data_IF_409255931212
#
_entry.id   IF_409255931212
#
_cell.length_a   1.000
_cell.length_b   1.000
_cell.length_c   1.000
_cell.angle_alpha   90.00
_cell.angle_beta   90.00
_cell.angle_gamma   90.00
#
_symmetry.space_group_name_H-M   'P 1'
#
loop_
_entity.id
_entity.type
_entity.pdbx_description
1 polymer ?
#
# COMPACT_ATOMS: atom_id res chain seq x y z
N UNK A 1 -24.82 -19.48 5.20
CA UNK A 1 -23.94 -18.36 4.59
C UNK A 1 -22.93 -18.71 3.68
N UNK A 2 -23.37 -18.60 2.16
CA UNK A 2 -22.68 -18.75 1.22
C UNK A 2 -21.12 -17.91 0.92
N UNK A 3 -20.28 -17.84 1.71
CA UNK A 3 -18.97 -17.12 1.34
C UNK A 3 -18.98 -16.94 -0.43
N UNK A 4 -18.87 -15.79 -0.75
CA UNK A 4 -18.73 -15.41 -1.93
C UNK A 4 -17.58 -15.00 -2.45
N UNK A 5 -16.81 -16.03 -3.32
CA UNK A 5 -15.30 -16.21 -3.17
C UNK A 5 -14.92 -14.61 -3.63
N UNK A 6 -13.60 -14.42 -2.74
CA UNK A 6 -12.99 -13.36 -3.11
C UNK A 6 -12.91 -12.85 -4.98
N UNK A 7 -12.92 -11.82 -5.31
CA UNK A 7 -12.87 -11.12 -6.40
C UNK A 7 -10.78 -10.88 -6.61
N UNK A 8 -10.43 -10.42 -5.81
CA UNK A 8 -8.84 -10.84 -5.82
C UNK A 8 -8.27 -10.83 -4.85
N UNK A 9 -6.58 -10.80 -5.23
CA UNK A 9 -5.62 -11.77 -4.24
C UNK A 9 -4.63 -10.84 -3.96
N UNK A 10 -3.92 -10.85 -2.85
CA UNK A 10 -2.94 -10.04 -2.65
C UNK A 10 -1.59 -10.98 -3.30
N UNK A 11 -0.51 -10.20 -3.74
CA UNK A 11 0.34 -10.82 -4.23
C UNK A 11 1.61 -9.98 -3.78
N UNK A 12 2.90 -10.71 -3.16
CA UNK A 12 4.26 -9.65 -2.75
C UNK A 12 4.26 -9.06 -4.37
N UNK A 13 4.56 -7.68 -3.92
CA UNK A 13 5.35 -6.69 -4.89
C UNK A 13 6.76 -7.02 -5.23
N UNK A 14 6.71 -7.33 -6.65
CA UNK A 14 8.40 -7.89 -6.51
C UNK A 14 8.99 -6.82 -8.29
N UNK A 15 10.36 -7.39 -8.09
CA UNK A 15 11.01 -6.53 -9.38
C UNK A 15 10.44 -7.07 -10.30
N UNK A 16 9.81 -7.92 -11.02
CA UNK A 16 9.61 -8.43 -12.28
C UNK A 16 8.05 -7.75 -12.86
N UNK A 17 7.54 -6.99 -11.54
CA UNK A 17 6.49 -6.39 -11.77
C UNK A 17 6.23 -4.83 -11.96
N UNK A 18 7.40 -4.65 -12.39
CA UNK A 18 7.83 -2.92 -12.53
C UNK A 18 7.13 -2.52 -13.89
N UNK A 19 7.12 -3.09 -15.24
CA UNK A 19 6.11 -2.43 -15.97
C UNK A 19 4.75 -2.61 -16.02
N UNK A 20 4.23 -3.56 -15.51
CA UNK A 20 2.57 -3.44 -15.66
C UNK A 20 2.53 -2.22 -14.47
N UNK A 21 3.47 -2.13 -13.24
CA UNK A 21 3.05 -1.14 -11.92
C UNK A 21 3.34 0.09 -12.16
N UNK A 22 4.52 0.18 -13.50
CA UNK A 22 4.67 1.27 -13.87
C UNK A 22 4.05 2.05 -14.25
N UNK A 23 2.76 1.14 -15.82
CA UNK A 23 1.83 1.57 -16.53
C UNK A 23 0.37 2.07 -16.08
N UNK A 24 0.24 1.26 -15.02
CA UNK A 24 -1.21 1.41 -13.94
C UNK A 24 -0.99 3.04 -13.51
N UNK A 25 0.72 3.12 -12.76
CA UNK A 25 0.70 4.64 -11.84
C UNK A 25 0.68 6.09 -13.11
N UNK A 26 1.23 5.36 -14.20
CA UNK A 26 1.01 6.19 -15.32
C UNK A 26 -0.25 6.66 -15.36
N UNK A 27 -1.46 5.65 -15.86
CA UNK A 27 -2.66 5.89 -16.51
C UNK A 27 -3.67 6.37 -15.27
N UNK A 28 -3.21 6.19 -14.30
CA UNK A 28 -3.94 6.03 -12.43
C UNK A 28 -3.86 7.79 -12.15
N UNK A 29 -2.43 8.00 -12.59
CA UNK A 29 -1.90 9.72 -12.19
C UNK A 29 -2.69 10.43 -11.68
N UNK A 30 -3.71 10.97 -12.59
CA UNK A 30 -4.30 12.16 -12.43
C UNK A 30 -5.61 12.04 -11.27
N UNK A 31 -5.93 10.73 -10.73
CA UNK A 31 -6.43 9.88 -9.68
C UNK A 31 -6.02 10.03 -8.31
N UNK A 32 -4.77 10.38 -8.09
CA UNK A 32 -4.07 9.75 -7.27
C UNK A 32 -3.34 11.36 -7.01
N UNK A 33 -3.21 12.27 -7.53
CA UNK A 33 -3.10 13.69 -7.44
C UNK A 33 -4.04 14.66 -6.71
N UNK A 34 -3.25 15.86 -5.62
CA UNK A 34 -1.85 15.73 -5.43
C UNK A 34 -1.71 14.84 -4.25
N UNK A 35 -2.47 14.05 -3.84
CA UNK A 35 -2.50 13.03 -2.45
C UNK A 35 -0.99 12.28 -2.02
N UNK A 36 -1.10 11.87 -3.61
CA UNK A 36 -0.11 9.91 -3.80
C UNK A 36 0.90 10.28 -4.96
N UNK A 37 2.05 10.31 -4.60
CA UNK A 37 2.82 10.04 -5.92
C UNK A 37 3.91 8.59 -5.92
N UNK A 38 3.25 8.14 -6.50
CA UNK A 38 3.93 6.79 -7.14
C UNK A 38 5.37 6.63 -8.08
N UNK A 39 6.10 5.56 -8.48
CA UNK A 39 6.82 5.75 -8.99
C UNK A 39 6.28 5.25 -10.72
N UNK A 40 6.72 6.32 -11.54
CA UNK A 40 6.01 6.07 -12.83
C UNK A 40 6.79 5.48 -14.30
N UNK A 41 8.19 5.69 -13.55
CA UNK A 41 9.58 4.99 -14.40
C UNK A 41 9.88 3.96 -14.00
N UNK A 42 10.71 2.62 -14.54
CA UNK A 42 11.71 1.35 -14.13
C UNK A 42 12.34 2.49 -12.66
N UNK A 43 13.27 3.35 -12.94
CA UNK A 43 14.48 3.76 -12.52
C UNK A 43 13.83 4.11 -11.06
N UNK A 44 12.72 4.96 -10.83
CA UNK A 44 12.28 5.51 -9.85
C UNK A 44 11.52 4.10 -8.97
N UNK A 45 10.73 3.42 -9.78
CA UNK A 45 10.39 1.87 -9.19
C UNK A 45 11.61 0.92 -8.46
N UNK A 46 13.30 0.92 -9.27
CA UNK A 46 13.80 0.35 -8.82
C UNK A 46 14.57 0.33 -7.48
N UNK A 47 14.62 1.95 -7.19
CA UNK A 47 14.83 3.25 -6.68
C UNK A 47 13.70 2.57 -5.67
N UNK A 48 12.61 2.82 -5.45
CA UNK A 48 11.44 2.88 -4.28
C UNK A 48 11.50 1.55 -4.08
N UNK A 49 11.78 0.25 -4.47
CA UNK A 49 11.70 -1.06 -4.20
C UNK A 49 12.76 -0.64 -3.16
N UNK A 50 13.81 -0.66 -3.22
CA UNK A 50 14.78 -0.24 -1.63
C UNK A 50 14.32 -0.53 -0.51
N UNK A 51 12.85 0.31 -0.27
CA UNK A 51 12.29 0.88 0.67
C UNK A 51 12.00 -0.60 1.66
N UNK A 52 11.60 -1.74 0.45
CA UNK A 52 11.17 -3.60 1.06
C UNK A 52 12.43 -4.01 1.66
N UNK A 53 13.65 -3.60 1.62
CA UNK A 53 15.05 -4.49 1.58
C UNK A 53 14.57 -5.15 2.92
N UNK A 54 14.50 -4.25 3.84
CA UNK A 54 14.60 -4.47 5.39
C UNK A 54 13.50 -5.05 5.87
N UNK A 55 12.57 -5.35 5.50
CA UNK A 55 11.36 -6.12 5.75
C UNK A 55 10.60 -4.98 6.83
N UNK A 56 10.49 -3.76 6.94
CA UNK A 56 10.32 -2.95 7.21
C UNK A 56 8.97 -2.28 6.87
N UNK A 57 8.77 -2.29 5.40
CA UNK A 57 7.76 -2.45 4.79
C UNK A 57 7.32 -3.48 3.51
N UNK A 58 6.44 -3.64 3.47
CA UNK A 58 5.82 -4.83 2.74
C UNK A 58 4.69 -3.83 1.82
N UNK A 59 4.82 -4.23 0.19
CA UNK A 59 4.28 -3.88 -1.00
C UNK A 59 3.18 -5.09 -0.96
N UNK A 60 2.03 -5.24 -2.30
CA UNK A 60 1.38 -5.84 -2.51
C UNK A 60 0.81 -5.45 -3.47
N UNK A 61 0.55 -6.06 -4.71
CA UNK A 61 -0.53 -5.81 -5.55
C UNK A 61 -1.78 -6.85 -5.59
N UNK A 62 -2.84 -6.11 -5.97
CA UNK A 62 -4.39 -6.18 -5.78
C UNK A 62 -4.25 -7.04 -7.10
N UNK A 63 -4.36 -8.51 -7.23
CA UNK A 63 -4.82 -9.08 -8.26
C UNK A 63 -6.09 -9.49 -8.75
N UNK A 64 -6.80 -9.08 -9.86
CA UNK A 64 -7.89 -9.84 -10.13
C UNK A 64 -8.11 -11.27 -10.37
N UNK A 65 -8.44 -12.12 -9.87
CA UNK A 65 -8.30 -13.76 -9.76
C UNK A 65 -8.25 -14.24 -11.28
N UNK A 66 -9.52 -13.44 -11.59
CA UNK A 66 -10.15 -14.13 -12.95
C UNK A 66 -9.20 -14.34 -13.93
N UNK A 67 -8.25 -12.85 -14.23
CA UNK A 67 -7.17 -12.16 -15.57
C UNK A 67 -5.70 -12.34 -14.63
N UNK A 68 -5.65 -12.31 -13.69
CA UNK A 68 -3.86 -12.38 -12.93
C UNK A 68 -3.68 -10.69 -13.06
N UNK A 69 -4.43 -9.63 -14.24
CA UNK A 69 -4.47 -8.28 -13.66
C UNK A 69 -4.17 -7.74 -12.95
N UNK A 70 -3.20 -6.45 -12.42
CA UNK A 70 -3.49 -5.79 -11.52
C UNK A 70 -4.25 -4.77 -11.68
N UNK A 71 -4.94 -4.77 -10.12
CA UNK A 71 -5.96 -3.65 -10.55
C UNK A 71 -5.77 -2.49 -9.31
N UNK A 72 -4.62 -2.68 -8.44
CA UNK A 72 -3.52 -1.78 -7.55
C UNK A 72 -2.48 -2.33 -7.02
N UNK A 73 -2.57 -1.48 -6.14
CA UNK A 73 -1.04 -1.63 -5.20
C UNK A 73 -1.71 -1.24 -3.67
N UNK A 74 -0.99 -2.12 -2.75
CA UNK A 74 -1.61 -1.90 -1.01
C UNK A 74 -0.12 -1.57 -0.32
N UNK A 75 0.17 -0.86 0.35
CA UNK A 75 1.73 -1.60 1.02
C UNK A 75 1.35 -0.94 2.68
N UNK A 76 2.04 -1.74 3.59
CA UNK A 76 2.08 -1.55 5.07
C UNK A 76 3.34 -1.01 5.30
N UNK A 77 3.52 0.14 6.19
CA UNK A 77 4.71 0.78 6.03
C UNK A 77 4.65 0.86 7.18
N UNK A 78 6.65 1.18 8.02
CA UNK A 78 6.89 1.41 9.37
C UNK A 78 6.37 0.14 10.30
N UNK A 79 6.91 -1.09 9.70
CA UNK A 79 6.36 -2.44 10.50
C UNK A 79 7.12 -2.17 11.52
N UNK A 80 6.93 -2.38 12.21
CA UNK A 80 7.50 -2.85 13.89
C UNK A 80 7.39 -4.68 14.71
N UNK A 81 8.81 -4.50 14.35
CA UNK A 81 8.63 -6.54 14.93
C UNK A 81 9.06 -5.83 16.35
N UNK A 82 8.21 -6.65 17.53
CA UNK A 82 8.61 -6.87 18.80
C UNK A 82 9.73 -7.24 19.05
N UNK A 83 11.14 -6.68 20.43
CA UNK A 83 12.04 -7.17 21.17
C UNK A 83 11.76 -8.58 20.93
N UNK A 84 13.11 -9.45 20.08
CA UNK A 84 12.91 -11.16 20.41
C UNK A 84 12.02 -12.16 19.47
N UNK A 85 11.47 -11.48 18.70
CA UNK A 85 10.56 -12.48 17.55
C UNK A 85 9.22 -13.60 18.44
N UNK A 86 9.34 -12.83 19.07
CA UNK A 86 8.12 -13.30 20.57
C UNK A 86 6.62 -12.09 19.85
N UNK A 87 5.67 -12.76 19.04
CA UNK A 87 4.17 -12.22 18.66
C UNK A 87 3.46 -11.78 20.34
N UNK A 88 4.05 -10.81 20.56
CA UNK A 88 2.76 -10.77 22.57
C UNK A 88 1.97 -9.57 21.56
N UNK A 89 0.68 -10.33 21.58
CA UNK A 89 -0.32 -9.35 20.99
C UNK A 89 -0.44 -8.25 21.49
N UNK A 90 -0.59 -6.98 20.65
CA UNK A 90 -0.40 -5.54 21.48
C UNK A 90 -1.27 -4.65 20.40
N UNK A 91 -2.75 -5.07 20.30
CA UNK A 91 -2.72 -3.47 19.33
C UNK A 91 -2.78 -2.51 19.98
N UNK A 92 -1.93 -1.61 18.81
CA UNK A 92 -1.48 -0.09 18.80
C UNK A 92 -1.78 0.29 17.75
N UNK A 93 -3.21 0.99 17.49
CA UNK A 93 -3.04 2.48 16.19
C UNK A 93 -2.80 3.25 17.19
N UNK A 94 -2.01 4.11 16.15
CA UNK A 94 -1.57 5.84 16.60
C UNK A 94 -1.65 6.60 15.64
N UNK A 95 -2.66 7.12 15.14
CA UNK A 95 -2.55 8.35 14.65
C UNK A 95 -2.84 9.39 15.32
N UNK A 96 -1.48 9.95 15.55
CA UNK A 96 -1.12 11.07 16.36
C UNK A 96 -1.76 12.57 15.27
N UNK A 97 -2.78 12.97 15.46
CA UNK A 97 -2.64 14.15 14.91
C UNK A 97 -2.44 14.86 16.12
N UNK A 98 -1.80 16.32 15.34
CA UNK A 98 -0.91 17.51 16.05
C UNK A 98 -1.81 17.86 17.43
N UNK A 99 -1.57 18.48 18.44
CA UNK A 99 -2.35 18.86 19.38
C UNK A 99 -2.31 20.79 19.43
N UNK A 100 -2.75 21.83 19.41
CA UNK A 100 -4.64 21.18 19.54
C UNK A 100 -4.72 20.33 17.84
N UNK A 101 -5.52 19.64 17.58
CA UNK A 101 -6.25 19.49 16.07
C UNK A 101 -7.23 20.10 16.16
N UNK A 102 -7.07 20.60 14.84
CA UNK A 102 -8.42 21.43 14.21
C UNK A 102 -9.01 20.11 12.85
N UNK A 103 -10.03 20.16 12.75
CA UNK A 103 -10.42 19.53 12.08
C UNK A 103 -10.89 20.37 10.60
N UNK A 104 -10.72 19.64 9.28
CA UNK A 104 -10.65 20.56 8.07
C UNK A 104 -12.68 20.93 7.81
N UNK A 105 -12.91 21.94 7.95
CA UNK A 105 -13.96 21.95 7.62
C UNK A 105 -14.78 21.48 6.68
N UNK A 106 -14.07 21.15 5.84
CA UNK A 106 -14.79 19.96 4.63
C UNK A 106 -15.34 18.66 4.61
N UNK A 107 -14.88 18.33 6.28
CA UNK A 107 -15.08 17.03 6.92
C UNK A 107 -17.01 17.09 7.01
N UNK A 108 -17.35 15.89 6.67
CA UNK A 108 -19.01 15.45 7.29
C UNK A 108 -19.02 15.83 8.69
N UNK A 109 -19.92 16.23 9.15
CA UNK A 109 -20.16 15.77 10.33
C UNK A 109 -20.79 14.87 11.30
N UNK A 110 -20.24 13.93 12.07
CA UNK A 110 -20.76 13.07 12.65
C UNK A 110 -21.85 12.66 13.20
#
# INVERSE_FOLDING_TARGET
MIKQPSRVELHPLTHSDQDEFCSLVQASAELHLPWMQLPATAEEFRTWMRRFDDGTNLGFLVRVRETGAAAGTVNINSIIRGRYGDWRDHERWAVTAPSPWTPDPSLPEV
#
